data_IF_251391650043
#
_entry.id   IF_251391650043
#
_cell.length_a   1.000
_cell.length_b   1.000
_cell.length_c   1.000
_cell.angle_alpha   90.00
_cell.angle_beta   90.00
_cell.angle_gamma   90.00
#
_symmetry.space_group_name_H-M   'P 1'
#
loop_
_entity.id
_entity.type
_entity.pdbx_description
1 polymer ?
#
# COMPACT_ATOMS: atom_id res chain seq x y z
N UNK A 1 -10.98 -13.83 -6.19
CA UNK A 1 -10.83 -13.89 -7.48
C UNK A 1 -9.67 -14.43 -7.24
N UNK A 2 -9.75 -16.10 -8.04
CA UNK A 2 -8.79 -17.42 -8.06
C UNK A 2 -7.67 -16.64 -8.47
N UNK A 3 -6.60 -17.13 -7.58
CA UNK A 3 -4.78 -17.05 -7.75
C UNK A 3 -4.58 -17.50 -9.35
N UNK A 4 -3.76 -17.54 -10.03
CA UNK A 4 -3.14 -17.86 -11.23
C UNK A 4 -1.63 -18.85 -10.48
N UNK A 5 -1.61 -20.22 -11.56
CA UNK A 5 -0.72 -20.98 -10.65
C UNK A 5 0.71 -19.87 -10.47
N UNK A 6 1.21 -19.94 -11.57
CA UNK A 6 2.51 -18.90 -11.78
C UNK A 6 2.75 -17.94 -10.96
N UNK A 7 1.75 -16.87 -10.70
CA UNK A 7 1.73 -15.84 -9.79
C UNK A 7 2.12 -16.59 -8.56
N UNK A 8 1.55 -17.49 -7.61
CA UNK A 8 1.55 -18.14 -6.14
C UNK A 8 3.17 -18.58 -6.26
N UNK A 9 3.43 -19.57 -7.47
CA UNK A 9 4.82 -19.66 -7.71
C UNK A 9 5.91 -18.45 -7.39
N UNK A 10 5.82 -17.78 -8.51
CA UNK A 10 6.34 -16.75 -8.35
C UNK A 10 6.21 -15.80 -6.58
N UNK A 11 5.54 -15.27 -6.63
CA UNK A 11 4.89 -14.58 -4.94
C UNK A 11 5.51 -15.03 -3.57
N UNK A 12 6.02 -16.32 -3.48
CA UNK A 12 6.24 -17.34 -2.81
C UNK A 12 7.87 -17.35 -2.96
N UNK A 13 8.21 -17.09 -4.03
CA UNK A 13 9.88 -16.93 -4.04
C UNK A 13 10.69 -18.53 -4.10
N UNK A 14 12.17 -18.16 -3.42
CA UNK A 14 12.46 -19.74 -2.67
C UNK A 14 11.82 -19.87 -1.47
N UNK A 15 10.95 -20.83 -1.21
CA UNK A 15 10.29 -20.96 -0.14
C UNK A 15 11.08 -22.46 0.88
N UNK A 16 12.02 -23.06 -0.31
CA UNK A 16 12.26 -24.30 -0.04
C UNK A 16 13.53 -24.12 1.08
N UNK A 17 13.64 -24.67 2.58
CA UNK A 17 14.42 -24.50 3.57
C UNK A 17 15.25 -26.05 3.94
N UNK A 18 15.98 -26.43 3.75
CA UNK A 18 17.07 -27.50 3.78
C UNK A 18 16.70 -28.43 4.75
N UNK A 19 16.59 -27.35 6.26
CA UNK A 19 16.46 -27.84 7.32
C UNK A 19 15.39 -28.31 7.99
N UNK A 20 14.11 -27.73 7.41
CA UNK A 20 12.88 -27.51 7.64
C UNK A 20 11.98 -28.89 6.56
N UNK A 21 10.73 -29.30 7.49
CA UNK A 21 9.87 -30.25 6.69
C UNK A 21 8.97 -29.33 5.98
N UNK A 22 8.81 -29.64 4.64
CA UNK A 22 8.40 -28.69 3.39
C UNK A 22 6.93 -28.67 3.84
N UNK A 23 6.02 -29.15 4.31
CA UNK A 23 5.01 -28.33 5.14
C UNK A 23 5.01 -27.50 6.08
N UNK A 24 6.10 -27.63 6.53
CA UNK A 24 6.18 -26.17 7.73
C UNK A 24 6.98 -25.08 6.66
N UNK A 25 7.74 -25.15 5.41
CA UNK A 25 8.57 -24.00 5.03
C UNK A 25 7.21 -23.57 3.79
N UNK A 26 6.30 -24.01 3.39
CA UNK A 26 5.74 -23.51 2.89
C UNK A 26 4.51 -23.07 3.33
N UNK A 27 4.18 -23.62 4.52
CA UNK A 27 3.06 -22.68 5.10
C UNK A 27 3.57 -21.66 5.88
N UNK A 28 4.61 -21.42 6.30
CA UNK A 28 5.94 -20.22 6.47
C UNK A 28 5.86 -19.34 5.14
N UNK A 29 6.05 -19.55 4.62
CA UNK A 29 6.35 -18.51 2.96
C UNK A 29 5.34 -17.89 2.53
N UNK A 30 3.89 -18.92 2.70
CA UNK A 30 2.63 -18.20 2.01
C UNK A 30 2.15 -17.00 3.26
N UNK A 31 2.72 -17.42 4.81
CA UNK A 31 2.41 -16.14 5.40
C UNK A 31 2.96 -15.29 5.15
N UNK A 32 4.19 -15.54 4.98
CA UNK A 32 5.48 -14.11 4.69
C UNK A 32 5.26 -13.65 3.51
N UNK A 33 4.57 -14.46 2.45
CA UNK A 33 4.07 -13.65 1.48
C UNK A 33 2.98 -12.91 1.59
N UNK A 34 1.94 -13.18 2.38
CA UNK A 34 0.20 -12.71 2.76
C UNK A 34 1.08 -11.08 3.47
N UNK A 35 1.59 -11.14 4.32
CA UNK A 35 2.42 -10.13 5.34
C UNK A 35 2.75 -8.90 4.38
N UNK A 36 3.37 -9.41 3.24
CA UNK A 36 4.40 -8.30 2.54
C UNK A 36 3.43 -7.70 1.51
N UNK A 37 2.55 -8.51 1.31
CA UNK A 37 1.32 -8.02 0.62
C UNK A 37 1.57 -8.35 -1.02
N UNK A 38 2.69 -9.60 -1.15
CA UNK A 38 2.86 -10.34 -2.29
C UNK A 38 1.38 -11.77 -2.69
N UNK A 39 0.88 -11.72 -1.52
CA UNK A 39 -0.55 -12.41 -1.64
C UNK A 39 -1.90 -10.94 -1.36
N UNK A 40 -2.58 -10.80 -1.62
CA UNK A 40 -3.14 -10.15 -1.28
C UNK A 40 -4.59 -10.98 -0.58
N UNK A 41 -5.05 -10.66 0.83
CA UNK A 41 -5.68 -11.38 1.88
C UNK A 41 -7.14 -11.53 0.92
N UNK A 42 -8.07 -12.24 1.04
CA UNK A 42 -9.24 -12.98 0.20
C UNK A 42 -9.00 -13.39 -1.00
N UNK A 43 -7.62 -13.70 -1.27
CA UNK A 43 -7.30 -14.29 -2.71
C UNK A 43 -7.53 -16.09 -2.73
N UNK A 44 -8.13 -16.61 -3.42
CA UNK A 44 -8.51 -18.09 -3.62
C UNK A 44 -6.78 -18.81 -4.10
N UNK A 45 -7.02 -19.74 -3.54
CA UNK A 45 -5.78 -20.35 -3.59
C UNK A 45 -6.02 -21.07 -4.54
N UNK A 46 -5.32 -22.25 -5.48
CA UNK A 46 -5.44 -23.35 -6.45
C UNK A 46 -5.69 -24.65 -6.03
N UNK A 47 -6.51 -25.71 -6.52
CA UNK A 47 -6.81 -26.74 -5.68
C UNK A 47 -5.55 -27.04 -5.72
N UNK A 48 -5.42 -28.33 -4.42
CA UNK A 48 -4.46 -28.70 -3.74
C UNK A 48 -3.31 -29.08 -4.71
N UNK A 49 -3.95 -30.46 -5.87
CA UNK A 49 -3.98 -31.08 -6.96
C UNK A 49 -2.71 -30.24 -8.03
N UNK A 50 -3.48 -28.67 -8.20
CA UNK A 50 -2.73 -28.02 -8.50
C UNK A 50 -1.67 -27.55 -8.25
N UNK A 51 -1.59 -26.82 -6.99
CA UNK A 51 -0.53 -26.31 -5.96
C UNK A 51 0.39 -27.39 -5.93
N UNK A 52 -0.04 -28.72 -6.07
CA UNK A 52 1.29 -29.25 -5.61
C UNK A 52 1.95 -29.35 -6.95
N UNK A 53 1.34 -29.81 -8.39
CA UNK A 53 2.11 -29.95 -9.32
C UNK A 53 3.36 -28.61 -9.94
N UNK A 54 2.27 -27.12 -9.41
CA UNK A 54 3.13 -26.03 -9.38
C UNK A 54 4.47 -25.49 -8.80
N UNK A 55 4.57 -26.33 -7.71
CA UNK A 55 5.34 -26.12 -6.27
C UNK A 55 6.40 -27.30 -6.62
N UNK A 56 5.94 -28.67 -7.41
CA UNK A 56 6.68 -29.75 -7.49
C UNK A 56 7.37 -30.87 -6.05
N UNK A 57 6.27 -30.30 -5.45
CA UNK A 57 5.82 -31.43 -3.96
C UNK A 57 4.55 -32.10 -4.32
N UNK A 58 4.66 -33.08 -3.50
CA UNK A 58 3.43 -33.88 -3.36
C UNK A 58 2.33 -33.23 -2.50
N UNK A 59 1.14 -33.94 -3.17
CA UNK A 59 -0.49 -33.46 -2.12
C UNK A 59 -0.49 -33.15 -1.14
N UNK A 60 0.18 -34.73 -0.42
CA UNK A 60 0.18 -34.55 1.34
C UNK A 60 1.22 -33.19 1.86
N UNK A 61 2.14 -33.12 1.12
CA UNK A 61 2.87 -31.64 1.62
C UNK A 61 2.35 -30.64 1.77
N UNK A 62 1.24 -30.48 0.28
CA UNK A 62 0.73 -29.49 0.35
C UNK A 62 -0.93 -29.60 1.26
N UNK A 63 -1.30 -30.77 1.31
CA UNK A 63 -2.60 -30.90 2.48
C UNK A 63 -2.04 -30.47 3.86
N UNK A 64 -1.27 -31.09 4.25
CA UNK A 64 -0.17 -30.67 5.64
C UNK A 64 0.32 -29.11 5.66
N UNK A 65 0.91 -28.60 4.78
CA UNK A 65 0.88 -27.00 4.73
C UNK A 65 -0.63 -25.93 4.84
N UNK A 66 -1.54 -26.70 4.43
CA UNK A 66 -2.67 -25.38 4.04
C UNK A 66 -3.56 -26.29 5.56
N UNK A 67 -3.73 -26.91 6.29
CA UNK A 67 -4.30 -27.40 7.69
C UNK A 67 -3.51 -26.59 8.57
N UNK A 68 -1.77 -26.74 8.88
CA UNK A 68 -1.05 -25.87 9.34
C UNK A 68 -2.04 -24.01 9.42
N UNK A 69 -2.36 -23.74 7.96
CA UNK A 69 -2.56 -22.09 8.53
C UNK A 69 -3.59 -22.20 8.56
N UNK A 70 -4.80 -23.02 8.46
CA UNK A 70 -6.02 -23.10 8.82
C UNK A 70 -6.12 -23.16 10.54
N UNK A 71 -5.52 -24.14 11.27
CA UNK A 71 -5.50 -23.84 12.15
C UNK A 71 -4.65 -22.86 13.10
N UNK A 72 -4.04 -21.93 12.45
CA UNK A 72 -3.31 -20.86 12.39
C UNK A 72 -4.09 -19.67 12.38
N UNK A 73 -5.41 -19.78 11.59
CA UNK A 73 -6.52 -19.03 11.01
C UNK A 73 -6.19 -17.93 9.66
N UNK A 74 -4.78 -18.21 8.95
CA UNK A 74 -4.56 -17.89 7.84
C UNK A 74 -5.19 -18.33 6.36
N UNK A 75 -6.06 -19.32 6.65
CA UNK A 75 -6.42 -20.33 5.35
C UNK A 75 -8.21 -20.25 6.26
N UNK A 76 -9.01 -20.13 5.41
CA UNK A 76 -10.54 -20.29 5.39
C UNK A 76 -11.08 -21.54 4.06
N UNK A 77 -11.24 -22.64 4.67
CA UNK A 77 -12.01 -23.27 3.50
C UNK A 77 -13.46 -23.30 3.64
N UNK A 78 -14.05 -23.10 2.96
CA UNK A 78 -15.64 -23.09 2.61
C UNK A 78 -15.88 -24.79 1.85
N UNK A 79 -17.01 -25.53 2.46
CA UNK A 79 -16.60 -26.59 2.38
C UNK A 79 -17.24 -26.66 0.49
N UNK A 80 -16.67 -27.51 -0.28
CA UNK A 80 -16.67 -28.00 -1.69
C UNK A 80 -16.08 -26.55 -2.59
N UNK A 81 -15.48 -25.83 -1.78
CA UNK A 81 -14.98 -24.51 -2.18
C UNK A 81 -13.68 -23.99 -2.44
N UNK A 82 -13.16 -23.50 -2.95
CA UNK A 82 -11.40 -23.13 -3.27
C UNK A 82 -11.00 -22.65 -1.94
N UNK A 83 -9.93 -22.66 -1.41
CA UNK A 83 -9.11 -22.28 0.15
C UNK A 83 -8.53 -20.61 -0.29
N UNK A 84 -9.38 -19.77 0.70
CA UNK A 84 -9.09 -18.13 0.42
C UNK A 84 -8.09 -18.25 1.83
N UNK A 85 -7.23 -16.89 1.35
CA UNK A 85 -6.33 -16.79 2.25
C UNK A 85 -6.56 -15.34 3.11
N UNK A 86 -6.44 -15.33 4.20
CA UNK A 86 -6.80 -14.16 5.05
C UNK A 86 -6.01 -14.03 6.49
N UNK A 87 -5.63 -12.49 6.55
CA UNK A 87 -4.66 -12.53 7.56
C UNK A 87 -5.70 -12.59 9.25
N UNK A 88 -5.12 -13.20 9.88
CA UNK A 88 -5.69 -13.34 11.15
C UNK A 88 -6.01 -11.92 11.97
N UNK A 89 -6.72 -11.93 12.98
CA UNK A 89 -6.97 -10.24 13.48
C UNK A 89 -5.63 -9.75 14.07
N UNK A 90 -5.17 -10.38 14.73
CA UNK A 90 -3.67 -10.41 15.71
C UNK A 90 -3.31 -9.87 14.97
N UNK A 91 -3.28 -10.39 13.53
CA UNK A 91 -1.79 -10.17 12.34
C UNK A 91 -2.17 -8.63 11.94
N UNK A 92 -3.39 -8.56 11.58
CA UNK A 92 -3.95 -7.29 11.31
C UNK A 92 -4.19 -5.93 11.84
N UNK A 93 -4.43 -6.86 12.70
CA UNK A 93 -4.03 -5.30 14.13
C UNK A 93 -2.16 -4.83 14.11
N UNK A 94 -1.42 -5.80 14.14
CA UNK A 94 -0.03 -5.52 13.99
C UNK A 94 0.36 -4.76 12.62
N UNK A 95 -0.19 -4.77 11.84
CA UNK A 95 -0.02 -4.50 10.78
C UNK A 95 -0.93 -2.88 10.10
N UNK A 96 -2.15 -2.89 11.03
CA UNK A 96 -2.48 -1.24 11.16
C UNK A 96 -1.91 -0.17 11.11
N UNK A 97 -2.22 0.59 10.46
CA UNK A 97 -1.64 1.84 10.74
C UNK A 97 -2.52 2.13 11.83
N UNK A 98 -1.17 2.91 13.29
CA UNK A 98 -0.97 3.34 14.30
C UNK A 98 -2.43 4.94 13.68
N UNK A 99 -2.25 5.39 12.78
CA UNK A 99 -3.38 6.63 12.55
C UNK A 99 -4.88 5.75 12.31
N UNK A 100 -4.92 4.27 12.09
CA UNK A 100 -6.30 4.16 12.50
C UNK A 100 -6.49 3.55 13.77
N UNK A 101 -5.87 3.83 15.03
CA UNK A 101 -6.23 3.51 16.59
C UNK A 101 -6.50 4.87 17.29
N UNK A 102 -6.12 6.01 16.06
CA UNK A 102 -6.31 7.23 16.80
C UNK A 102 -5.22 7.61 17.91
N UNK A 103 -4.00 7.04 18.16
CA UNK A 103 -2.91 7.43 18.92
C UNK A 103 -2.51 8.69 18.15
N UNK A 104 -2.56 9.49 17.81
CA UNK A 104 -1.90 10.63 17.11
C UNK A 104 -0.80 11.52 18.30
N UNK A 105 -0.35 10.95 19.78
CA UNK A 105 0.04 12.13 20.41
C UNK A 105 1.38 11.56 20.74
N UNK A 106 1.48 9.38 21.17
CA UNK A 106 2.75 9.79 21.64
C UNK A 106 3.97 8.94 20.62
N UNK A 107 3.86 8.61 19.36
CA UNK A 107 3.99 7.51 18.67
C UNK A 107 4.41 8.46 17.16
N UNK A 108 5.64 8.15 17.05
CA UNK A 108 6.34 8.73 15.71
C UNK A 108 6.06 8.19 14.72
N UNK A 109 5.00 8.27 13.61
CA UNK A 109 4.85 7.41 12.66
C UNK A 109 5.54 7.75 11.44
N UNK A 110 6.19 6.93 11.67
CA UNK A 110 7.25 6.94 10.21
C UNK A 110 6.81 6.38 8.85
N UNK A 111 5.79 6.07 8.58
CA UNK A 111 4.91 6.35 7.24
C UNK A 111 4.84 7.61 6.50
N UNK A 112 4.16 8.35 7.77
CA UNK A 112 4.35 10.32 7.48
C UNK A 112 5.59 10.40 6.62
N UNK A 113 4.96 10.49 5.24
CA UNK A 113 6.58 11.13 4.38
C UNK A 113 6.14 12.46 4.43
N UNK A 114 5.54 13.08 5.13
CA UNK A 114 5.44 14.84 5.41
C UNK A 114 4.76 14.93 6.42
N UNK A 115 5.67 15.95 7.10
CA UNK A 115 5.27 16.43 8.70
C UNK A 115 3.69 17.45 8.63
N UNK A 116 3.53 17.26 10.23
CA UNK A 116 2.00 17.96 9.86
C UNK A 116 2.03 19.51 10.00
N UNK A 117 1.26 20.27 9.32
CA UNK A 117 1.92 21.14 8.59
C UNK A 117 1.05 22.54 9.71
N UNK A 118 2.27 23.45 10.30
CA UNK A 118 2.30 24.39 11.20
C UNK A 118 0.57 25.26 11.59
N UNK A 119 0.13 24.84 12.20
CA UNK A 119 -1.92 25.01 12.14
C UNK A 119 -1.65 26.81 12.20
N UNK A 120 -1.47 27.52 12.70
CA UNK A 120 -1.26 28.59 12.66
C UNK A 120 -0.80 29.58 11.69
N UNK A 121 0.49 29.53 11.23
CA UNK A 121 0.83 29.59 9.82
C UNK A 121 -0.19 28.83 8.34
N UNK A 122 -0.27 27.97 8.75
CA UNK A 122 -1.87 27.59 7.60
C UNK A 122 -2.93 28.38 7.62
N UNK A 123 -3.71 28.81 8.94
CA UNK A 123 -4.53 29.61 9.33
C UNK A 123 -4.60 30.91 8.65
N UNK A 124 -3.04 31.62 9.41
CA UNK A 124 -2.99 32.86 8.54
C UNK A 124 -2.70 33.15 7.09
N UNK A 125 -1.77 31.78 6.32
CA UNK A 125 -1.87 31.81 5.19
C UNK A 125 -3.16 32.07 4.07
N UNK A 126 -4.03 31.14 5.07
CA UNK A 126 -5.52 30.85 4.18
C UNK A 126 -5.92 31.87 4.23
N UNK A 127 -6.85 32.76 5.19
CA UNK A 127 -6.95 34.01 5.13
C UNK A 127 -6.32 35.26 4.28
N UNK A 128 -5.27 35.19 4.51
CA UNK A 128 -4.25 36.62 3.76
C UNK A 128 -4.60 35.96 1.71
N UNK A 129 -4.92 34.11 1.61
CA UNK A 129 -4.98 34.11 0.23
C UNK A 129 -6.44 34.03 0.19
N UNK A 130 -7.47 34.27 0.67
CA UNK A 130 -8.90 34.33 0.62
C UNK A 130 -9.27 35.94 0.24
N UNK A 131 -8.80 36.98 1.24
CA UNK A 131 -8.60 38.58 1.37
C UNK A 131 -7.72 38.60 -0.21
N UNK A 132 -7.06 38.05 -0.73
CA UNK A 132 -6.51 38.36 -1.74
C UNK A 132 -6.95 37.94 -3.36
N UNK A 133 -7.99 37.11 -3.12
CA UNK A 133 -8.48 36.15 -4.31
C UNK A 133 -9.75 36.65 -5.20
N UNK A 134 -10.35 38.11 -4.52
CA UNK A 134 -11.61 39.08 -5.30
C UNK A 134 -10.90 38.91 -6.81
N UNK A 135 -9.74 39.04 -7.60
CA UNK A 135 -9.61 39.40 -8.84
C UNK A 135 -9.60 38.26 -9.55
N UNK A 136 -9.19 36.81 -8.98
CA UNK A 136 -8.95 35.85 -9.30
C UNK A 136 -10.31 34.93 -9.84
N UNK A 137 -11.36 35.24 -9.01
CA UNK A 137 -12.63 34.88 -8.57
C UNK A 137 -13.64 35.61 -9.69
N UNK A 138 -12.63 36.67 -10.30
CA UNK A 138 -13.69 37.10 -11.17
C UNK A 138 -13.18 36.96 -13.02
N UNK A 139 -12.32 36.37 -12.87
CA UNK A 139 -11.41 35.73 -14.37
C UNK A 139 -12.86 34.61 -14.82
N UNK A 140 -13.18 34.28 -15.91
CA UNK A 140 -13.05 33.46 -15.87
C UNK A 140 -12.19 31.99 -16.52
N UNK A 141 -12.54 31.07 -16.06
CA UNK A 141 -11.43 30.11 -15.73
C UNK A 141 -11.03 29.43 -17.27
N UNK A 142 -10.31 29.59 -17.64
CA UNK A 142 -9.90 29.17 -18.93
C UNK A 142 -8.64 28.14 -18.26
N UNK A 143 -8.98 26.55 -18.52
CA UNK A 143 -7.94 25.84 -17.83
C UNK A 143 -5.95 26.11 -18.38
N UNK A 144 -5.47 27.28 -17.53
CA UNK A 144 -4.47 27.59 -17.78
C UNK A 144 -2.71 26.48 -16.95
N UNK A 145 -2.07 26.80 -16.74
CA UNK A 145 -0.96 26.18 -16.01
C UNK A 145 -1.07 25.95 -14.07
N UNK A 146 -2.07 27.11 -13.76
CA UNK A 146 -2.33 27.66 -12.84
C UNK A 146 -1.67 28.94 -12.79
N UNK A 147 -2.64 29.96 -11.53
CA UNK A 147 -2.53 31.09 -10.99
C UNK A 147 -0.81 31.77 -11.79
N UNK A 148 -0.33 32.78 -12.58
CA UNK A 148 0.67 33.08 -12.79
C UNK A 148 1.48 33.67 -11.84
N UNK A 149 1.19 35.02 -10.82
CA UNK A 149 1.75 34.71 -9.41
C UNK A 149 2.10 33.69 -8.65
N UNK A 150 1.83 32.89 -8.66
CA UNK A 150 1.57 31.49 -7.57
C UNK A 150 3.25 30.33 -8.63
N UNK A 151 2.72 30.39 -9.74
CA UNK A 151 3.97 29.80 -10.71
C UNK A 151 4.98 30.50 -10.58
N UNK A 152 5.24 31.87 -10.53
CA UNK A 152 6.70 32.60 -10.85
C UNK A 152 6.80 32.74 -8.84
N UNK A 153 6.38 32.45 -7.88
CA UNK A 153 6.75 32.02 -6.84
C UNK A 153 7.39 31.11 -6.35
N UNK A 154 6.32 29.79 -7.13
CA UNK A 154 7.22 28.63 -7.10
C UNK A 154 8.31 28.25 -7.86
N UNK A 155 8.59 28.74 -9.01
CA UNK A 155 9.50 28.95 -9.47
C UNK A 155 10.92 29.53 -8.70
N UNK A 156 11.10 30.68 -7.72
CA UNK A 156 11.55 31.38 -7.07
C UNK A 156 12.28 31.23 -6.26
N UNK A 157 11.28 30.00 -5.96
CA UNK A 157 11.36 28.85 -4.21
C UNK A 157 12.53 28.50 -5.14
N UNK A 158 12.24 27.42 -5.82
CA UNK A 158 13.37 26.26 -6.35
C UNK A 158 14.84 26.70 -6.78
N UNK A 159 14.87 28.00 -7.31
CA UNK A 159 15.52 28.40 -7.74
C UNK A 159 16.49 28.41 -6.44
N UNK A 160 16.12 29.53 -5.47
CA UNK A 160 16.50 29.61 -4.15
C UNK A 160 17.10 28.26 -3.54
N UNK A 161 16.25 27.19 -3.59
CA UNK A 161 16.72 25.96 -2.89
C UNK A 161 17.65 25.02 -4.31
N UNK A 162 17.90 25.94 -5.04
CA UNK A 162 19.20 25.26 -5.52
C UNK A 162 19.36 24.92 -7.43
N UNK A 163 17.57 24.83 -7.75
CA UNK A 163 17.35 24.30 -9.22
C UNK A 163 16.54 25.44 -9.86
N UNK A 164 17.68 26.11 -10.64
CA UNK A 164 16.95 27.04 -11.81
C UNK A 164 15.57 26.63 -12.17
N UNK A 165 14.81 27.36 -12.10
CA UNK A 165 13.53 26.85 -12.85
C UNK A 165 12.26 28.19 -13.02
N UNK A 166 12.04 28.81 -14.63
CA UNK A 166 10.97 29.88 -14.99
C UNK A 166 9.87 29.18 -14.59
N UNK A 167 9.05 30.59 -14.57
CA UNK A 167 7.44 30.06 -14.30
C UNK A 167 6.79 29.37 -15.56
N UNK A 168 7.75 29.35 -16.94
CA UNK A 168 7.00 28.45 -18.16
C UNK A 168 7.11 26.81 -17.47
N UNK A 169 7.82 26.63 -16.55
CA UNK A 169 8.07 25.08 -16.46
C UNK A 169 7.14 24.62 -15.28
N UNK A 170 6.14 25.10 -14.44
CA UNK A 170 6.01 25.34 -13.24
C UNK A 170 4.43 25.35 -14.00
N UNK A 171 3.44 23.41 -13.57
CA UNK A 171 2.05 23.14 -13.85
C UNK A 171 1.75 23.17 -12.53
N UNK A 172 0.47 23.99 -11.98
CA UNK A 172 -0.02 23.49 -10.59
C UNK A 172 -1.79 22.89 -10.32
N UNK A 173 -1.55 21.80 -10.10
CA UNK A 173 -2.46 20.77 -9.97
C UNK A 173 -3.07 20.46 -8.57
N UNK A 174 -4.28 20.05 -8.17
CA UNK A 174 -4.62 19.36 -7.15
C UNK A 174 -3.85 18.06 -5.90
N UNK A 175 -2.98 17.93 -6.74
CA UNK A 175 -2.08 16.79 -6.15
C UNK A 175 -2.17 15.77 -7.07
N UNK A 176 -1.36 14.31 -6.93
CA UNK A 176 -1.53 13.32 -7.57
C UNK A 176 -2.26 12.53 -6.67
N UNK A 177 -3.35 12.02 -6.82
CA UNK A 177 -3.95 11.20 -5.94
C UNK A 177 -2.98 9.88 -5.94
N UNK A 178 -3.64 8.98 -4.84
CA UNK A 178 -2.73 7.86 -4.42
C UNK A 178 -2.97 6.63 -5.66
N UNK A 179 -2.13 6.01 -6.75
CA UNK A 179 -2.56 4.83 -7.04
C UNK A 179 -2.24 3.97 -6.52
#
# INVERSE_FOLDING_TARGET
MRMRDDYLVQALGPWRKAKAPLSAALARAVREALLDGRIRPGSELPAERRLAAALGVSRGTVTAALERLRDAGWVRTRQGSASTVQLPAAAAERIAPLSATGEAGSVIDLRRAVPAAPRDLYLQATRRATERAGPLLAEHGEPGPGIPELRAAIAGRYSREGTTTRPEQILVTSGRGPR
#
